data_IF_138373379178
#
_entry.id   IF_138373379178
#
_cell.length_a   1.000
_cell.length_b   1.000
_cell.length_c   1.000
_cell.angle_alpha   90.00
_cell.angle_beta   90.00
_cell.angle_gamma   90.00
#
_symmetry.space_group_name_H-M   'P 1'
#
loop_
_entity.id
_entity.type
_entity.pdbx_description
1 polymer ?
#
# COMPACT_ATOMS: atom_id res chain seq x y z
N UNK A 23 5.88 -24.10 -4.18
CA UNK A 23 5.64 -22.66 -3.96
C UNK A 23 5.12 -21.96 -5.21
N UNK A 24 5.45 -20.67 -5.36
CA UNK A 24 5.19 -19.85 -6.55
C UNK A 24 6.22 -20.09 -7.67
N UNK A 25 5.83 -19.95 -8.93
CA UNK A 25 6.72 -20.08 -10.10
C UNK A 25 6.79 -18.72 -10.79
N UNK A 26 7.99 -18.15 -10.86
CA UNK A 26 8.20 -16.79 -11.37
C UNK A 26 9.44 -16.73 -12.27
N UNK A 27 9.28 -16.17 -13.46
CA UNK A 27 10.36 -15.91 -14.42
C UNK A 27 10.55 -14.42 -14.70
N UNK A 28 11.80 -13.96 -14.82
CA UNK A 28 12.14 -12.61 -15.27
C UNK A 28 11.51 -11.52 -14.37
N UNK A 29 11.40 -11.79 -13.07
CA UNK A 29 10.86 -10.84 -12.10
C UNK A 29 11.72 -9.58 -12.02
N UNK A 30 11.10 -8.41 -11.98
CA UNK A 30 11.83 -7.16 -11.85
C UNK A 30 11.74 -6.69 -10.41
N UNK A 31 12.90 -6.48 -9.77
CA UNK A 31 13.11 -5.64 -8.58
C UNK A 31 12.33 -6.02 -7.31
N UNK A 32 11.58 -7.11 -7.33
CA UNK A 32 10.52 -7.41 -6.36
C UNK A 32 10.98 -7.79 -4.96
N UNK A 33 10.04 -8.20 -4.14
CA UNK A 33 10.30 -8.82 -2.83
C UNK A 33 9.61 -10.18 -2.82
N UNK A 34 10.27 -11.22 -2.33
CA UNK A 34 9.66 -12.56 -2.22
C UNK A 34 9.92 -13.12 -0.84
N UNK A 35 8.90 -13.60 -0.14
CA UNK A 35 9.09 -14.17 1.20
C UNK A 35 9.52 -15.62 1.16
N UNK A 36 8.82 -16.46 0.41
CA UNK A 36 9.14 -17.87 0.20
C UNK A 36 9.43 -18.62 1.52
N UNK B 23 11.96 16.57 -13.10
CA UNK B 23 11.24 15.31 -13.38
C UNK B 23 10.27 14.95 -12.27
N UNK B 24 10.05 13.66 -12.07
CA UNK B 24 9.20 13.11 -11.02
C UNK B 24 9.91 13.09 -9.65
N UNK B 25 9.15 13.22 -8.56
CA UNK B 25 9.63 13.12 -7.18
C UNK B 25 8.97 11.90 -6.55
N UNK B 26 9.76 10.94 -6.08
CA UNK B 26 9.26 9.64 -5.62
C UNK B 26 9.92 9.26 -4.30
N UNK B 27 9.15 8.82 -3.31
CA UNK B 27 9.69 8.27 -2.08
C UNK B 27 9.42 6.79 -1.98
N UNK B 28 10.39 5.99 -1.54
CA UNK B 28 10.21 4.59 -1.14
C UNK B 28 9.59 3.70 -2.24
N UNK B 29 9.86 3.99 -3.51
CA UNK B 29 9.38 3.15 -4.60
C UNK B 29 9.97 1.76 -4.53
N UNK B 30 9.16 0.74 -4.73
CA UNK B 30 9.58 -0.65 -4.59
C UNK B 30 9.79 -1.25 -5.96
N UNK B 31 10.97 -1.81 -6.23
CA UNK B 31 11.18 -2.76 -7.34
C UNK B 31 10.93 -2.24 -8.75
N UNK B 32 10.72 -0.95 -8.92
CA UNK B 32 10.12 -0.37 -10.11
C UNK B 32 11.06 -0.32 -11.32
N UNK B 33 10.56 0.26 -12.39
CA UNK B 33 11.38 0.72 -13.50
C UNK B 33 11.04 2.18 -13.74
N UNK B 34 12.04 3.05 -13.91
CA UNK B 34 11.78 4.45 -14.26
C UNK B 34 12.68 4.88 -15.39
N UNK B 35 12.12 5.52 -16.40
CA UNK B 35 12.85 5.80 -17.63
C UNK B 35 13.74 7.04 -17.42
N UNK B 36 13.19 8.13 -16.88
CA UNK B 36 13.93 9.31 -16.43
C UNK B 36 14.92 9.86 -17.49
N UNK C 23 9.39 -16.69 15.20
CA UNK C 23 8.63 -15.45 15.46
C UNK C 23 7.80 -15.03 14.26
N UNK C 24 7.59 -13.73 14.09
CA UNK C 24 6.96 -13.14 12.90
C UNK C 24 7.93 -13.01 11.72
N UNK C 25 7.44 -13.10 10.50
CA UNK C 25 8.21 -12.95 9.25
C UNK C 25 7.69 -11.72 8.53
N UNK C 26 8.55 -10.75 8.27
CA UNK C 26 8.14 -9.46 7.73
C UNK C 26 9.06 -9.06 6.58
N UNK C 27 8.51 -8.66 5.44
CA UNK C 27 9.28 -8.10 4.33
C UNK C 27 8.96 -6.64 4.12
N UNK C 28 9.96 -5.81 3.87
CA UNK C 28 9.79 -4.42 3.42
C UNK C 28 8.94 -3.56 4.37
N UNK C 29 9.01 -3.81 5.67
CA UNK C 29 8.33 -2.97 6.66
C UNK C 29 8.86 -1.55 6.66
N UNK C 30 7.98 -0.57 6.70
CA UNK C 30 8.37 0.84 6.68
C UNK C 30 8.24 1.41 8.07
N UNK C 31 9.29 2.01 8.61
CA UNK C 31 9.19 2.93 9.75
C UNK C 31 8.65 2.37 11.07
N UNK C 32 8.48 1.06 11.17
CA UNK C 32 7.70 0.43 12.21
C UNK C 32 8.36 0.42 13.59
N UNK C 33 7.69 -0.23 14.52
CA UNK C 33 8.26 -0.68 15.78
C UNK C 33 7.93 -2.15 15.92
N UNK C 34 8.86 -3.00 16.34
CA UNK C 34 8.57 -4.41 16.61
C UNK C 34 9.14 -4.84 17.94
N UNK C 35 8.33 -5.50 18.78
CA UNK C 35 8.74 -5.82 20.15
C UNK C 35 9.62 -7.06 20.17
N UNK C 36 9.20 -8.15 19.52
CA UNK C 36 9.99 -9.36 19.32
C UNK C 36 10.60 -9.90 20.64
N UNK D 23 9.25 23.82 4.43
CA UNK D 23 8.99 22.36 4.39
C UNK D 23 8.18 21.90 5.59
N UNK D 24 8.35 20.65 6.00
CA UNK D 24 7.72 20.06 7.21
C UNK D 24 8.47 20.38 8.53
N UNK D 25 7.76 20.51 9.65
CA UNK D 25 8.30 20.70 11.01
C UNK D 25 7.81 19.55 11.91
N UNK D 26 8.69 18.75 12.53
CA UNK D 26 8.25 17.49 13.16
C UNK D 26 8.82 17.23 14.55
N UNK D 27 7.95 16.82 15.48
CA UNK D 27 8.31 16.21 16.75
C UNK D 27 7.86 14.75 16.88
N UNK D 28 8.75 13.90 17.38
CA UNK D 28 8.52 12.54 17.86
C UNK D 28 7.86 11.62 16.80
N UNK D 29 8.11 11.85 15.52
CA UNK D 29 7.76 10.90 14.45
C UNK D 29 8.58 9.62 14.61
N UNK D 30 7.96 8.47 14.42
CA UNK D 30 8.69 7.21 14.44
C UNK D 30 8.92 6.73 13.01
N UNK D 31 10.17 6.54 12.63
CA UNK D 31 10.65 5.74 11.49
C UNK D 31 10.17 6.15 10.07
N UNK D 32 9.41 7.22 9.94
CA UNK D 32 8.60 7.49 8.74
C UNK D 32 9.37 7.90 7.49
N UNK D 33 8.64 8.26 6.44
CA UNK D 33 9.17 8.81 5.19
C UNK D 33 8.52 10.15 4.94
N UNK D 34 9.27 11.15 4.52
CA UNK D 34 8.71 12.49 4.27
C UNK D 34 9.22 13.03 2.95
N UNK D 35 8.35 13.55 2.09
CA UNK D 35 8.81 14.23 0.87
C UNK D 35 9.15 15.69 1.11
N UNK D 36 8.24 16.46 1.72
CA UNK D 36 8.40 17.89 2.00
C UNK D 36 8.87 18.68 0.78
N UNK E 23 1.40 -23.63 -6.65
CA UNK E 23 1.13 -22.22 -6.30
C UNK E 23 0.66 -21.41 -7.50
N UNK E 24 0.96 -20.12 -7.53
CA UNK E 24 0.73 -19.21 -8.67
C UNK E 24 1.79 -19.35 -9.77
N UNK E 25 1.43 -19.12 -11.04
CA UNK E 25 2.35 -19.15 -12.19
C UNK E 25 2.39 -17.76 -12.80
N UNK E 26 3.58 -17.16 -12.83
CA UNK E 26 3.77 -15.76 -13.21
C UNK E 26 4.97 -15.58 -14.16
N UNK E 27 4.78 -14.90 -15.28
CA UNK E 27 5.86 -14.53 -16.21
C UNK E 27 6.05 -13.02 -16.33
N UNK E 28 7.29 -12.56 -16.37
CA UNK E 28 7.63 -11.17 -16.69
C UNK E 28 6.98 -10.17 -15.70
N UNK E 29 6.87 -10.55 -14.43
CA UNK E 29 6.29 -9.70 -13.39
C UNK E 29 7.11 -8.44 -13.18
N UNK E 30 6.46 -7.28 -13.10
CA UNK E 30 7.15 -6.03 -12.82
C UNK E 30 6.98 -5.71 -11.35
N UNK E 31 8.10 -5.50 -10.65
CA UNK E 31 8.22 -4.77 -9.38
C UNK E 31 7.46 -5.30 -8.17
N UNK E 32 6.82 -6.46 -8.29
CA UNK E 32 5.80 -6.89 -7.34
C UNK E 32 6.31 -7.34 -5.98
N UNK E 33 5.38 -7.83 -5.16
CA UNK E 33 5.69 -8.53 -3.91
C UNK E 33 5.04 -9.89 -3.99
N UNK E 34 5.71 -10.97 -3.58
CA UNK E 34 5.09 -12.30 -3.60
C UNK E 34 5.32 -13.00 -2.28
N UNK E 35 4.27 -13.54 -1.66
CA UNK E 35 4.47 -14.22 -0.38
C UNK E 35 4.93 -15.67 -0.58
N UNK E 36 4.23 -16.43 -1.41
CA UNK E 36 4.58 -17.82 -1.73
C UNK E 36 4.81 -18.67 -0.47
N UNK F 23 6.94 17.83 -12.08
CA UNK F 23 6.27 16.57 -12.49
C UNK F 23 5.35 16.04 -11.41
N UNK F 24 5.18 14.72 -11.36
CA UNK F 24 4.38 14.03 -10.35
C UNK F 24 5.11 13.90 -9.00
N UNK F 25 4.38 13.88 -7.89
CA UNK F 25 4.90 13.65 -6.53
C UNK F 25 4.26 12.37 -6.02
N UNK F 26 5.05 11.38 -5.64
CA UNK F 26 4.54 10.05 -5.31
C UNK F 26 5.17 9.53 -4.02
N UNK F 27 4.40 9.01 -3.08
CA UNK F 27 4.94 8.36 -1.88
C UNK F 27 4.68 6.86 -1.92
N UNK F 28 5.65 6.04 -1.53
CA UNK F 28 5.51 4.62 -1.23
C UNK F 28 4.91 3.79 -2.39
N UNK F 29 5.20 4.18 -3.62
CA UNK F 29 4.70 3.46 -4.80
C UNK F 29 5.23 2.05 -4.89
N UNK F 30 4.36 1.09 -5.19
CA UNK F 30 4.75 -0.32 -5.20
C UNK F 30 4.96 -0.74 -6.63
N UNK F 31 6.10 -1.35 -6.95
CA UNK F 31 6.30 -2.15 -8.15
C UNK F 31 6.17 -1.46 -9.50
N UNK F 32 6.08 -0.13 -9.51
CA UNK F 32 5.50 0.58 -10.64
C UNK F 32 6.39 0.67 -11.88
N UNK F 33 5.87 1.33 -12.89
CA UNK F 33 6.66 1.87 -13.98
C UNK F 33 6.36 3.35 -14.09
N UNK F 34 7.36 4.21 -14.22
CA UNK F 34 7.12 5.64 -14.42
C UNK F 34 7.98 6.18 -15.55
N UNK F 35 7.38 6.94 -16.47
CA UNK F 35 8.13 7.40 -17.63
C UNK F 35 9.00 8.62 -17.24
N UNK F 36 8.42 9.62 -16.57
CA UNK F 36 9.15 10.76 -16.01
C UNK F 36 10.09 11.45 -17.02
N UNK G 23 4.78 -17.95 13.18
CA UNK G 23 4.04 -16.73 13.57
C UNK G 23 3.26 -16.16 12.40
N UNK G 24 3.06 -14.85 12.36
CA UNK G 24 2.45 -14.13 11.23
C UNK G 24 3.44 -13.91 10.08
N UNK G 25 2.94 -13.88 8.84
CA UNK G 25 3.73 -13.60 7.63
C UNK G 25 3.20 -12.32 7.00
N UNK G 26 4.05 -11.32 6.81
CA UNK G 26 3.62 -9.99 6.36
C UNK G 26 4.51 -9.47 5.24
N UNK G 27 3.94 -8.98 4.15
CA UNK G 27 4.71 -8.31 3.09
C UNK G 27 4.36 -6.85 3.00
N UNK G 28 5.35 -5.97 2.84
CA UNK G 28 5.18 -4.56 2.52
C UNK G 28 4.32 -3.78 3.52
N UNK G 29 4.40 -4.13 4.80
CA UNK G 29 3.70 -3.41 5.86
C UNK G 29 4.15 -1.96 6.00
N UNK G 30 3.22 -1.03 6.11
CA UNK G 30 3.55 0.38 6.23
C UNK G 30 3.41 0.79 7.67
N UNK G 31 4.42 1.40 8.26
CA UNK G 31 4.30 2.18 9.49
C UNK G 31 3.89 1.45 10.76
N UNK G 32 3.87 0.13 10.73
CA UNK G 32 3.11 -0.63 11.71
C UNK G 32 3.72 -0.69 13.10
N UNK G 33 3.04 -1.40 13.97
CA UNK G 33 3.61 -1.94 15.20
C UNK G 33 3.33 -3.42 15.22
N UNK G 34 4.29 -4.27 15.59
CA UNK G 34 4.04 -5.71 15.73
C UNK G 34 4.59 -6.25 17.03
N UNK G 35 3.79 -7.01 17.77
CA UNK G 35 4.22 -7.50 19.08
C UNK G 35 5.11 -8.73 18.93
N UNK G 36 4.66 -9.73 18.18
CA UNK G 36 5.43 -10.95 17.87
C UNK G 36 6.01 -11.62 19.14
N UNK H 23 4.14 23.90 5.79
CA UNK H 23 4.01 22.45 5.50
C UNK H 23 3.23 21.73 6.58
N UNK H 24 3.51 20.45 6.82
CA UNK H 24 2.93 19.67 7.93
C UNK H 24 3.62 19.92 9.28
N UNK H 25 2.87 19.88 10.37
CA UNK H 25 3.36 19.98 11.76
C UNK H 25 2.92 18.73 12.54
N UNK H 26 3.83 17.94 13.12
CA UNK H 26 3.42 16.61 13.62
C UNK H 26 3.95 16.30 15.02
N UNK H 27 3.10 15.77 15.90
CA UNK H 27 3.49 15.10 17.14
C UNK H 27 3.13 13.61 17.17
N UNK H 28 4.07 12.77 17.59
CA UNK H 28 3.87 11.37 18.00
C UNK H 28 3.20 10.49 16.94
N UNK H 29 3.42 10.78 15.65
CA UNK H 29 3.04 9.88 14.56
C UNK H 29 3.84 8.59 14.60
N UNK H 30 3.20 7.44 14.41
CA UNK H 30 3.91 6.17 14.33
C UNK H 30 4.06 5.74 12.88
N UNK H 31 5.29 5.53 12.44
CA UNK H 31 5.68 4.80 11.22
C UNK H 31 5.22 5.36 9.88
N UNK H 32 4.56 6.52 9.85
CA UNK H 32 3.78 6.92 8.68
C UNK H 32 4.60 7.35 7.45
N UNK H 33 3.89 7.79 6.43
CA UNK H 33 4.44 8.42 5.23
C UNK H 33 3.79 9.76 5.08
N UNK H 34 4.54 10.81 4.75
CA UNK H 34 3.98 12.15 4.63
C UNK H 34 4.45 12.82 3.36
N UNK H 35 3.55 13.38 2.55
CA UNK H 35 3.99 14.16 1.41
C UNK H 35 4.33 15.59 1.79
N UNK H 36 3.44 16.29 2.50
CA UNK H 36 3.62 17.68 2.89
C UNK H 36 4.00 18.58 1.69
N UNK I 23 -3.08 -23.06 -9.13
CA UNK I 23 -3.34 -21.68 -8.65
C UNK I 23 -3.82 -20.76 -9.77
N UNK I 24 -3.51 -19.47 -9.68
CA UNK I 24 -3.73 -18.46 -10.74
C UNK I 24 -2.65 -18.51 -11.84
N UNK I 25 -3.01 -18.18 -13.08
CA UNK I 25 -2.09 -18.11 -14.23
C UNK I 25 -2.04 -16.67 -14.72
N UNK I 26 -0.85 -16.07 -14.71
CA UNK I 26 -0.67 -14.64 -14.98
C UNK I 26 0.53 -14.38 -15.89
N UNK I 27 0.33 -13.61 -16.97
CA UNK I 27 1.40 -13.15 -17.85
C UNK I 27 1.55 -11.63 -17.86
N UNK I 28 2.79 -11.12 -17.87
CA UNK I 28 3.09 -9.71 -18.08
C UNK I 28 2.42 -8.81 -17.01
N UNK I 29 2.31 -9.30 -15.78
CA UNK I 29 1.71 -8.53 -14.66
C UNK I 29 2.52 -7.28 -14.35
N UNK I 30 1.85 -6.15 -14.17
CA UNK I 30 2.52 -4.93 -13.78
C UNK I 30 2.32 -4.73 -12.29
N UNK I 31 3.41 -4.55 -11.55
CA UNK I 31 3.50 -3.93 -10.23
C UNK I 31 2.75 -4.59 -9.07
N UNK I 32 2.14 -5.75 -9.30
CA UNK I 32 1.14 -6.29 -8.39
C UNK I 32 1.67 -6.84 -7.07
N UNK I 33 0.76 -7.42 -6.29
CA UNK I 33 1.11 -8.21 -5.11
C UNK I 33 0.47 -9.58 -5.28
N UNK I 34 1.16 -10.67 -4.97
CA UNK I 34 0.57 -12.01 -5.09
C UNK I 34 0.79 -12.81 -3.83
N UNK I 35 -0.24 -13.41 -3.26
CA UNK I 35 -0.06 -14.19 -2.05
C UNK I 35 0.41 -15.60 -2.36
N UNK I 36 -0.26 -16.30 -3.27
CA UNK I 36 0.08 -17.65 -3.69
C UNK I 36 0.27 -18.61 -2.50
N UNK J 23 2.03 18.87 -10.95
CA UNK J 23 1.42 17.64 -11.49
C UNK J 23 0.51 16.97 -10.49
N UNK J 24 0.39 15.64 -10.56
CA UNK J 24 -0.40 14.84 -9.63
C UNK J 24 0.33 14.60 -8.30
N UNK J 25 -0.41 14.48 -7.21
CA UNK J 25 0.10 14.12 -5.87
C UNK J 25 -0.51 12.80 -5.47
N UNK J 26 0.29 11.78 -5.20
CA UNK J 26 -0.20 10.42 -4.96
C UNK J 26 0.45 9.80 -3.73
N UNK J 27 -0.31 9.21 -2.83
CA UNK J 27 0.23 8.46 -1.69
C UNK J 27 -0.04 6.98 -1.84
N UNK J 28 0.92 6.14 -1.52
CA UNK J 28 0.79 4.68 -1.34
C UNK J 28 0.21 3.95 -2.56
N UNK J 29 0.49 4.45 -3.76
CA UNK J 29 0.00 3.84 -4.99
C UNK J 29 0.51 2.44 -5.22
N UNK J 30 -0.35 1.51 -5.59
CA UNK J 30 0.03 0.12 -5.74
C UNK J 30 0.23 -0.18 -7.21
N UNK J 31 1.36 -0.76 -7.57
CA UNK J 31 1.57 -1.47 -8.83
C UNK J 31 1.48 -0.65 -10.11
N UNK J 32 1.41 0.66 -10.01
CA UNK J 32 0.84 1.48 -11.07
C UNK J 32 1.71 1.65 -12.30
N UNK J 33 1.19 2.41 -13.25
CA UNK J 33 2.00 3.02 -14.29
C UNK J 33 1.70 4.51 -14.27
N UNK J 34 2.70 5.37 -14.34
CA UNK J 34 2.46 6.82 -14.40
C UNK J 34 3.29 7.47 -15.49
N UNK J 35 2.67 8.30 -16.33
CA UNK J 35 3.40 8.87 -17.46
C UNK J 35 4.23 10.07 -16.97
N UNK J 36 3.64 11.01 -16.23
CA UNK J 36 4.35 12.13 -15.59
C UNK J 36 5.26 12.90 -16.58
N UNK K 23 0.27 -19.06 11.06
CA UNK K 23 -0.45 -17.87 11.57
C UNK K 23 -1.24 -17.19 10.49
N UNK K 24 -1.42 -15.87 10.57
CA UNK K 24 -2.03 -15.04 9.53
C UNK K 24 -1.06 -14.72 8.38
N UNK K 25 -1.57 -14.58 7.16
CA UNK K 25 -0.80 -14.20 5.96
C UNK K 25 -1.33 -12.87 5.45
N UNK K 26 -0.48 -11.86 5.34
CA UNK K 26 -0.92 -10.50 5.01
C UNK K 26 -0.04 -9.88 3.93
N UNK K 27 -0.62 -9.32 2.88
CA UNK K 27 0.11 -8.56 1.88
C UNK K 27 -0.25 -7.08 1.91
N UNK K 28 0.72 -6.19 1.81
CA UNK K 28 0.56 -4.76 1.60
C UNK K 28 -0.27 -4.06 2.67
N UNK K 29 -0.19 -4.51 3.92
CA UNK K 29 -0.92 -3.89 5.03
C UNK K 29 -0.50 -2.46 5.30
N UNK K 30 -1.45 -1.57 5.49
CA UNK K 30 -1.15 -0.16 5.72
C UNK K 30 -1.31 0.12 7.19
N UNK K 31 -0.32 0.72 7.83
CA UNK K 31 -0.44 1.38 9.12
C UNK K 31 -0.80 0.52 10.33
N UNK K 32 -0.79 -0.79 10.18
CA UNK K 32 -1.52 -1.66 11.08
C UNK K 32 -0.90 -1.82 12.46
N UNK K 33 -1.56 -2.64 13.27
CA UNK K 33 -0.98 -3.24 14.45
C UNK K 33 -1.21 -4.74 14.35
N UNK K 34 -0.22 -5.58 14.65
CA UNK K 34 -0.45 -7.04 14.67
C UNK K 34 0.10 -7.68 15.94
N UNK K 35 -0.70 -8.50 16.59
CA UNK K 35 -0.29 -9.08 17.87
C UNK K 35 0.61 -10.30 17.64
N UNK K 36 0.18 -11.26 16.82
CA UNK K 36 0.97 -12.43 16.43
C UNK K 36 1.56 -13.18 17.63
N UNK L 23 -0.80 23.37 7.23
CA UNK L 23 -0.91 21.97 6.81
C UNK L 23 -1.69 21.14 7.82
N UNK L 24 -1.39 19.84 7.95
CA UNK L 24 -1.96 18.96 8.99
C UNK L 24 -1.27 19.13 10.35
N UNK L 25 -2.02 18.98 11.45
CA UNK L 25 -1.54 18.94 12.85
C UNK L 25 -1.97 17.63 13.50
N UNK L 26 -1.07 16.80 14.01
CA UNK L 26 -1.44 15.43 14.41
C UNK L 26 -0.90 15.03 15.77
N UNK L 27 -1.74 14.40 16.61
CA UNK L 27 -1.30 13.63 17.79
C UNK L 27 -1.63 12.13 17.70
N UNK L 28 -0.67 11.28 18.04
CA UNK L 28 -0.86 9.85 18.33
C UNK L 28 -1.52 9.05 17.20
N UNK L 29 -1.30 9.44 15.95
CA UNK L 29 -1.68 8.65 14.78
C UNK L 29 -0.88 7.35 14.72
N UNK L 30 -1.52 6.22 14.46
CA UNK L 30 -0.80 4.96 14.26
C UNK L 30 -0.69 4.64 12.79
N UNK L 31 0.53 4.46 12.31
CA UNK L 31 0.92 3.84 11.04
C UNK L 31 0.46 4.52 9.75
N UNK L 32 -0.19 5.67 9.81
CA UNK L 32 -0.95 6.18 8.67
C UNK L 32 -0.15 6.72 7.50
N UNK L 33 -0.85 7.23 6.51
CA UNK L 33 -0.28 7.97 5.37
C UNK L 33 -0.94 9.32 5.32
N UNK L 34 -0.20 10.39 5.08
CA UNK L 34 -0.76 11.73 5.08
C UNK L 34 -0.30 12.51 3.87
N UNK L 35 -1.20 13.12 3.12
CA UNK L 35 -0.77 14.00 2.05
C UNK L 35 -0.44 15.40 2.55
N UNK L 36 -1.33 16.01 3.33
CA UNK L 36 -1.18 17.39 3.83
C UNK L 36 -0.84 18.38 2.70
N UNK M 23 -7.59 -22.33 -11.58
CA UNK M 23 -7.83 -21.02 -10.97
C UNK M 23 -8.30 -19.99 -12.00
N UNK M 24 -7.98 -18.70 -11.79
CA UNK M 24 -8.19 -17.61 -12.74
C UNK M 24 -7.13 -17.56 -13.86
N UNK M 25 -7.50 -17.10 -15.06
CA UNK M 25 -6.59 -16.91 -16.20
C UNK M 25 -6.52 -15.43 -16.55
N UNK M 26 -5.31 -14.86 -16.49
CA UNK M 26 -5.09 -13.42 -16.62
C UNK M 26 -3.91 -13.08 -17.52
N UNK M 27 -4.12 -12.19 -18.49
CA UNK M 27 -3.07 -11.63 -19.35
C UNK M 27 -2.96 -10.12 -19.22
N UNK M 28 -1.74 -9.59 -19.18
CA UNK M 28 -1.46 -8.15 -19.27
C UNK M 28 -2.16 -7.35 -18.15
N UNK M 29 -2.28 -7.94 -16.95
CA UNK M 29 -2.88 -7.28 -15.80
C UNK M 29 -2.08 -6.06 -15.36
N UNK M 30 -2.78 -4.96 -15.08
CA UNK M 30 -2.12 -3.77 -14.58
C UNK M 30 -2.32 -3.69 -13.08
N UNK M 31 -1.23 -3.58 -12.34
CA UNK M 31 -1.13 -3.08 -10.97
C UNK M 31 -1.88 -3.84 -9.87
N UNK M 32 -2.49 -4.98 -10.20
CA UNK M 32 -3.48 -5.60 -9.34
C UNK M 32 -2.95 -6.28 -8.07
N UNK M 33 -3.84 -6.94 -7.36
CA UNK M 33 -3.49 -7.84 -6.27
C UNK M 33 -4.11 -9.19 -6.57
N UNK M 34 -3.40 -10.30 -6.35
CA UNK M 34 -3.97 -11.63 -6.58
C UNK M 34 -3.73 -12.52 -5.38
N UNK M 35 -4.76 -13.17 -4.85
CA UNK M 35 -4.56 -14.04 -3.71
C UNK M 35 -4.08 -15.42 -4.14
N UNK M 36 -4.75 -16.04 -5.10
CA UNK M 36 -4.40 -17.36 -5.62
C UNK M 36 -4.23 -18.41 -4.50
N UNK N 23 -2.89 19.73 -9.79
CA UNK N 23 -3.48 18.56 -10.45
C UNK N 23 -4.33 17.75 -9.48
N UNK N 24 -4.43 16.44 -9.70
CA UNK N 24 -5.20 15.53 -8.85
C UNK N 24 -4.46 15.19 -7.55
N UNK N 25 -5.19 14.96 -6.46
CA UNK N 25 -4.67 14.50 -5.17
C UNK N 25 -5.27 13.14 -4.89
N UNK N 26 -4.47 12.11 -4.70
CA UNK N 26 -4.95 10.74 -4.58
C UNK N 26 -4.28 10.01 -3.42
N UNK N 27 -5.05 9.35 -2.56
CA UNK N 27 -4.49 8.52 -1.50
C UNK N 27 -4.77 7.05 -1.76
N UNK N 28 -3.78 6.19 -1.55
CA UNK N 28 -3.91 4.72 -1.51
C UNK N 28 -4.50 4.10 -2.78
N UNK N 29 -4.24 4.71 -3.94
CA UNK N 29 -4.73 4.20 -5.22
C UNK N 29 -4.18 2.83 -5.56
N UNK N 30 -5.04 1.93 -5.99
CA UNK N 30 -4.64 0.54 -6.22
C UNK N 30 -4.49 0.33 -7.71
N UNK N 31 -3.36 -0.18 -8.13
CA UNK N 31 -3.13 -0.79 -9.43
C UNK N 31 -3.25 0.11 -10.65
N UNK N 32 -3.37 1.41 -10.45
CA UNK N 32 -3.91 2.31 -11.45
C UNK N 32 -3.00 2.61 -12.63
N UNK N 33 -3.50 3.45 -13.52
CA UNK N 33 -2.68 4.17 -14.49
C UNK N 33 -2.98 5.64 -14.35
N UNK N 34 -1.98 6.52 -14.33
CA UNK N 34 -2.23 7.97 -14.27
C UNK N 34 -1.40 8.72 -15.29
N UNK N 35 -2.03 9.62 -16.03
CA UNK N 35 -1.32 10.30 -17.11
C UNK N 35 -0.49 11.45 -16.53
N UNK N 36 -1.08 12.31 -15.70
CA UNK N 36 -0.38 13.39 -14.97
C UNK N 36 0.49 14.26 -15.90
N UNK O 23 -4.29 -20.00 8.93
CA UNK O 23 -4.98 -18.85 9.54
C UNK O 23 -5.78 -18.08 8.51
N UNK O 24 -5.95 -16.77 8.71
CA UNK O 24 -6.55 -15.86 7.72
C UNK O 24 -5.56 -15.45 6.62
N UNK O 25 -6.05 -15.21 5.41
CA UNK O 25 -5.30 -14.72 4.25
C UNK O 25 -5.85 -13.36 3.86
N UNK O 26 -5.02 -12.33 3.82
CA UNK O 26 -5.47 -10.96 3.62
C UNK O 26 -4.59 -10.23 2.60
N UNK O 27 -5.19 -9.59 1.60
CA UNK O 27 -4.46 -8.75 0.67
C UNK O 27 -4.84 -7.29 0.82
N UNK O 28 -3.87 -6.39 0.80
CA UNK O 28 -4.05 -4.94 0.70
C UNK O 28 -4.88 -4.33 1.83
N UNK O 29 -4.82 -4.88 3.03
CA UNK O 29 -5.55 -4.37 4.18
C UNK O 29 -5.14 -2.97 4.58
N UNK O 30 -6.10 -2.10 4.83
CA UNK O 30 -5.83 -0.72 5.18
C UNK O 30 -6.02 -0.55 6.67
N UNK O 31 -5.03 -0.01 7.36
CA UNK O 31 -5.16 0.53 8.70
C UNK O 31 -5.52 -0.43 9.83
N UNK O 32 -5.50 -1.73 9.57
CA UNK O 32 -6.20 -2.68 10.41
C UNK O 32 -5.54 -2.96 11.75
N UNK O 33 -6.16 -3.86 12.50
CA UNK O 33 -5.53 -4.54 13.63
C UNK O 33 -5.75 -6.03 13.42
N UNK O 34 -4.75 -6.89 13.64
CA UNK O 34 -4.94 -8.34 13.51
C UNK O 34 -4.38 -9.08 14.71
N UNK O 35 -5.16 -9.99 15.29
CA UNK O 35 -4.75 -10.68 16.50
C UNK O 35 -3.80 -11.84 16.18
N UNK O 36 -4.17 -12.72 15.24
CA UNK O 36 -3.32 -13.81 14.76
C UNK O 36 -2.73 -14.67 15.89
N UNK P 23 -5.68 22.66 8.64
CA UNK P 23 -5.81 21.29 8.10
C UNK P 23 -6.59 20.39 9.05
N UNK P 24 -6.31 19.08 9.07
CA UNK P 24 -6.87 18.12 10.02
C UNK P 24 -6.17 18.17 11.40
N UNK P 25 -6.91 17.93 12.49
CA UNK P 25 -6.42 17.77 13.87
C UNK P 25 -6.86 16.40 14.41
N UNK P 26 -5.95 15.55 14.85
CA UNK P 26 -6.31 14.13 15.13
C UNK P 26 -5.74 13.64 16.46
N UNK P 27 -6.57 12.94 17.25
CA UNK P 27 -6.13 12.09 18.35
C UNK P 27 -6.47 10.60 18.15
N UNK P 28 -5.50 9.73 18.42
CA UNK P 28 -5.64 8.27 18.59
C UNK P 28 -6.26 7.54 17.38
N UNK P 29 -6.03 8.05 16.17
CA UNK P 29 -6.40 7.35 14.94
C UNK P 29 -5.59 6.07 14.77
N UNK P 30 -6.23 4.96 14.41
CA UNK P 30 -5.52 3.72 14.10
C UNK P 30 -5.42 3.51 12.61
N UNK P 31 -4.21 3.37 12.11
CA UNK P 31 -3.84 2.85 10.79
C UNK P 31 -4.31 3.64 9.55
N UNK P 32 -4.93 4.80 9.71
CA UNK P 32 -5.69 5.41 8.62
C UNK P 32 -4.87 6.02 7.49
N UNK P 33 -5.57 6.63 6.53
CA UNK P 33 -5.01 7.46 5.48
C UNK P 33 -5.68 8.80 5.55
N UNK P 34 -4.95 9.90 5.40
CA UNK P 34 -5.52 11.24 5.53
C UNK P 34 -5.06 12.11 4.38
N UNK P 35 -5.97 12.78 3.69
CA UNK P 35 -5.54 13.75 2.68
C UNK P 35 -5.22 15.10 3.30
N UNK P 36 -6.13 15.65 4.11
CA UNK P 36 -6.00 16.98 4.71
C UNK P 36 -5.62 18.06 3.68
N UNK Q 23 -12.16 -21.45 -13.80
CA UNK Q 23 -12.49 -20.20 -13.08
C UNK Q 23 -12.78 -19.08 -14.06
N UNK Q 24 -12.51 -17.82 -13.66
CA UNK Q 24 -12.72 -16.63 -14.50
C UNK Q 24 -11.61 -16.45 -15.56
N UNK Q 25 -11.97 -15.92 -16.73
CA UNK Q 25 -11.03 -15.55 -17.80
C UNK Q 25 -11.13 -14.05 -18.02
N UNK Q 26 -10.02 -13.33 -17.82
CA UNK Q 26 -10.00 -11.88 -18.02
C UNK Q 26 -8.70 -11.45 -18.74
N UNK Q 27 -8.81 -10.64 -19.78
CA UNK Q 27 -7.67 -10.12 -20.55
C UNK Q 27 -7.55 -8.61 -20.43
N UNK Q 28 -6.33 -8.07 -20.32
CA UNK Q 28 -6.07 -6.63 -20.28
C UNK Q 28 -6.77 -5.94 -19.09
N UNK Q 29 -6.88 -6.63 -17.95
CA UNK Q 29 -7.50 -6.10 -16.73
C UNK Q 29 -6.76 -4.90 -16.19
N UNK Q 30 -7.49 -3.84 -15.83
CA UNK Q 30 -6.86 -2.68 -15.24
C UNK Q 30 -7.09 -2.68 -13.75
N UNK Q 31 -5.99 -2.68 -13.00
CA UNK Q 31 -5.89 -2.26 -11.60
C UNK Q 31 -6.67 -3.08 -10.57
N UNK Q 32 -7.26 -4.20 -10.98
CA UNK Q 32 -8.22 -4.95 -10.17
C UNK Q 32 -7.63 -5.71 -8.99
N UNK Q 33 -8.48 -6.46 -8.32
CA UNK Q 33 -8.11 -7.45 -7.33
C UNK Q 33 -8.73 -8.77 -7.75
N UNK Q 34 -8.01 -9.89 -7.65
CA UNK Q 34 -8.56 -11.20 -8.02
C UNK Q 34 -8.30 -12.18 -6.90
N UNK Q 35 -9.30 -12.90 -6.43
CA UNK Q 35 -9.10 -13.86 -5.35
C UNK Q 35 -8.59 -15.19 -5.89
N UNK Q 36 -9.22 -15.72 -6.93
CA UNK Q 36 -8.83 -16.99 -7.56
C UNK Q 36 -8.65 -18.13 -6.55
N UNK R 23 -8.11 20.52 -8.76
CA UNK R 23 -8.63 19.32 -9.46
C UNK R 23 -9.27 18.35 -8.49
N UNK R 24 -9.26 17.07 -8.82
CA UNK R 24 -9.95 16.04 -8.05
C UNK R 24 -9.20 15.65 -6.77
N UNK R 25 -9.93 15.31 -5.72
CA UNK R 25 -9.42 14.76 -4.46
C UNK R 25 -10.02 13.38 -4.27
N UNK R 26 -9.21 12.32 -4.14
CA UNK R 26 -9.70 10.95 -4.15
C UNK R 26 -9.05 10.12 -3.04
N UNK R 27 -9.82 9.36 -2.27
CA UNK R 27 -9.25 8.43 -1.29
C UNK R 27 -9.51 6.99 -1.71
N UNK R 28 -8.51 6.13 -1.58
CA UNK R 28 -8.61 4.67 -1.66
C UNK R 28 -9.20 4.16 -2.99
N UNK R 29 -8.95 4.85 -4.09
CA UNK R 29 -9.47 4.48 -5.41
C UNK R 29 -8.93 3.15 -5.89
N UNK R 30 -9.80 2.29 -6.39
CA UNK R 30 -9.42 0.95 -6.76
C UNK R 30 -9.34 0.84 -8.26
N UNK R 31 -8.19 0.40 -8.73
CA UNK R 31 -7.94 -0.07 -10.08
C UNK R 31 -8.04 0.95 -11.21
N UNK R 32 -8.14 2.23 -10.88
CA UNK R 32 -8.65 3.23 -11.81
C UNK R 32 -7.72 3.60 -12.95
N UNK R 33 -8.19 4.51 -13.79
CA UNK R 33 -7.37 5.30 -14.68
C UNK R 33 -7.72 6.75 -14.42
N UNK R 34 -6.74 7.64 -14.29
CA UNK R 34 -7.01 9.07 -14.07
C UNK R 34 -6.14 9.92 -14.98
N UNK R 35 -6.73 10.91 -15.63
CA UNK R 35 -6.01 11.73 -16.59
C UNK R 35 -5.16 12.78 -15.88
N UNK R 36 -5.74 13.54 -14.94
CA UNK R 36 -5.04 14.53 -14.11
C UNK R 36 -4.18 15.51 -14.95
N UNK S 23 -9.02 -20.86 6.76
CA UNK S 23 -9.66 -19.73 7.46
C UNK S 23 -10.28 -18.77 6.47
N UNK S 24 -10.38 -17.48 6.82
CA UNK S 24 -10.96 -16.46 5.95
C UNK S 24 -9.99 -16.02 4.84
N UNK S 25 -10.53 -15.67 3.67
CA UNK S 25 -9.79 -15.09 2.54
C UNK S 25 -10.36 -13.71 2.25
N UNK S 26 -9.55 -12.67 2.28
CA UNK S 26 -10.03 -11.29 2.20
C UNK S 26 -9.18 -10.47 1.23
N UNK S 27 -9.79 -9.73 0.30
CA UNK S 27 -9.08 -8.79 -0.55
C UNK S 27 -9.47 -7.35 -0.25
N UNK S 28 -8.50 -6.46 -0.18
CA UNK S 28 -8.67 -5.01 -0.16
C UNK S 28 -9.53 -4.50 1.00
N UNK S 29 -9.44 -5.15 2.16
CA UNK S 29 -10.20 -4.79 3.36
C UNK S 29 -9.83 -3.43 3.91
N UNK S 30 -10.83 -2.63 4.25
CA UNK S 30 -10.59 -1.27 4.75
C UNK S 30 -10.82 -1.24 6.24
N UNK S 31 -9.82 -0.77 6.97
CA UNK S 31 -9.91 -0.37 8.36
C UNK S 31 -10.19 -1.43 9.40
N UNK S 32 -10.14 -2.71 9.03
CA UNK S 32 -10.79 -3.75 9.79
C UNK S 32 -10.12 -4.09 11.11
N UNK S 33 -10.74 -5.05 11.79
CA UNK S 33 -10.10 -5.83 12.84
C UNK S 33 -10.33 -7.29 12.48
N UNK S 34 -9.32 -8.14 12.59
CA UNK S 34 -9.45 -9.57 12.28
C UNK S 34 -8.83 -10.44 13.36
N UNK S 35 -9.56 -11.47 13.80
CA UNK S 35 -9.10 -12.31 14.89
C UNK S 35 -8.07 -13.35 14.41
N UNK S 36 -8.36 -14.07 13.33
CA UNK S 36 -7.44 -15.01 12.70
C UNK S 36 -6.85 -16.03 13.69
N UNK T 23 -10.53 22.25 9.97
CA UNK T 23 -10.74 20.96 9.28
C UNK T 23 -11.36 19.95 10.23
N UNK T 24 -11.11 18.65 10.04
CA UNK T 24 -11.68 17.59 10.89
C UNK T 24 -10.98 17.48 12.25
N UNK T 25 -11.73 17.17 13.31
CA UNK T 25 -11.25 16.88 14.67
C UNK T 25 -11.71 15.48 15.07
N UNK T 26 -10.79 14.56 15.43
CA UNK T 26 -11.14 13.13 15.55
C UNK T 26 -10.59 12.50 16.82
N UNK T 27 -11.42 11.73 17.53
CA UNK T 27 -10.98 10.81 18.59
C UNK T 27 -11.27 9.34 18.28
N UNK T 28 -10.28 8.47 18.52
CA UNK T 28 -10.38 7.00 18.59
C UNK T 28 -10.95 6.33 17.32
N UNK T 29 -10.73 6.92 16.15
CA UNK T 29 -11.12 6.32 14.87
C UNK T 29 -10.33 5.04 14.61
N UNK T 30 -10.98 3.96 14.19
CA UNK T 30 -10.28 2.73 13.80
C UNK T 30 -10.24 2.58 12.30
N UNK T 31 -9.04 2.45 11.76
CA UNK T 31 -8.77 1.98 10.41
C UNK T 31 -9.28 2.84 9.24
N UNK T 32 -9.78 4.05 9.48
CA UNK T 32 -10.50 4.79 8.45
C UNK T 32 -9.64 5.36 7.33
N UNK T 33 -10.31 6.06 6.43
CA UNK T 33 -9.72 6.96 5.44
C UNK T 33 -10.41 8.29 5.62
N UNK T 34 -9.69 9.39 5.58
CA UNK T 34 -10.27 10.71 5.81
C UNK T 34 -9.82 11.68 4.76
N UNK T 35 -10.73 12.40 4.13
CA UNK T 35 -10.34 13.45 3.20
C UNK T 35 -10.03 14.74 3.93
N UNK T 36 -10.92 15.20 4.81
CA UNK T 36 -10.80 16.48 5.52
C UNK T 36 -10.47 17.64 4.57
#
# INVERSE_FOLDING_TARGET
>A
DAEFRHDSGYEVHHQKLVGSNKGAIIGLMVGGVVIA
>B
DAEFRHDSGYEVHHQKLVGSNKGAIIGLMVGGVVIA
>C
DAEFRHDSGYEVHHQKLVGSNKGAIIGLMVGGVVIA
>D
DAEFRHDSGYEVHHQKLVGSNKGAIIGLMVGGVVIA
>E
DAEFRHDSGYEVHHQKLVGSNKGAIIGLMVGGVVIA
>F
DAEFRHDSGYEVHHQKLVGSNKGAIIGLMVGGVVIA
>G
DAEFRHDSGYEVHHQKLVGSNKGAIIGLMVGGVVIA
>H
DAEFRHDSGYEVHHQKLVGSNKGAIIGLMVGGVVIA
>I
DAEFRHDSGYEVHHQKLVGSNKGAIIGLMVGGVVIA
>J
DAEFRHDSGYEVHHQKLVGSNKGAIIGLMVGGVVIA
>K
DAEFRHDSGYEVHHQKLVGSNKGAIIGLMVGGVVIA
>L
DAEFRHDSGYEVHHQKLVGSNKGAIIGLMVGGVVIA
>M
DAEFRHDSGYEVHHQKLVGSNKGAIIGLMVGGVVIA
>N
DAEFRHDSGYEVHHQKLVGSNKGAIIGLMVGGVVIA
>O
DAEFRHDSGYEVHHQKLVGSNKGAIIGLMVGGVVIA
>P
DAEFRHDSGYEVHHQKLVGSNKGAIIGLMVGGVVIA
>Q
DAEFRHDSGYEVHHQKLVGSNKGAIIGLMVGGVVIA
>R
DAEFRHDSGYEVHHQKLVGSNKGAIIGLMVGGVVIA
>S
DAEFRHDSGYEVHHQKLVGSNKGAIIGLMVGGVVIA
>T
DAEFRHDSGYEVHHQKLVGSNKGAIIGLMVGGVVIA
#
